data_IF_523808944252
#
_entry.id   IF_523808944252
#
_cell.length_a   1.000
_cell.length_b   1.000
_cell.length_c   1.000
_cell.angle_alpha   90.00
_cell.angle_beta   90.00
_cell.angle_gamma   90.00
#
_symmetry.space_group_name_H-M   'P 1'
#
loop_
_entity.id
_entity.type
_entity.pdbx_description
1 polymer ?
#
# COMPACT_ATOMS: atom_id res chain seq x y z
N UNK A 1 6.93 18.87 -7.84
CA UNK A 1 6.90 18.22 -9.30
C UNK A 1 5.98 17.58 -9.89
N UNK A 2 5.10 17.71 -10.33
CA UNK A 2 3.74 17.30 -11.33
C UNK A 2 4.00 15.86 -11.97
N UNK A 3 2.87 14.89 -11.30
CA UNK A 3 3.02 13.23 -11.60
C UNK A 3 1.79 13.16 -12.08
N UNK A 4 1.36 12.73 -13.45
CA UNK A 4 0.00 12.64 -14.06
C UNK A 4 -0.25 11.23 -14.57
N UNK A 5 0.89 10.24 -14.08
CA UNK A 5 -0.03 8.71 -14.44
C UNK A 5 0.59 8.49 -16.27
N UNK A 6 1.08 9.56 -17.15
CA UNK A 6 0.69 9.06 -18.47
C UNK A 6 2.64 9.68 -18.57
N UNK A 7 2.77 10.81 -18.75
CA UNK A 7 4.32 11.10 -19.23
C UNK A 7 5.16 10.91 -17.70
N UNK A 8 4.85 10.93 -16.76
CA UNK A 8 5.42 10.80 -15.52
C UNK A 8 4.55 9.87 -14.47
N UNK A 9 4.84 8.71 -14.03
CA UNK A 9 4.18 7.17 -13.38
C UNK A 9 4.42 7.65 -12.00
N UNK A 10 3.64 7.68 -11.12
CA UNK A 10 3.81 7.79 -9.87
C UNK A 10 4.76 6.53 -9.45
N UNK A 11 4.62 5.57 -9.85
CA UNK A 11 5.59 4.17 -9.05
C UNK A 11 6.81 4.37 -9.64
N UNK A 12 7.21 5.14 -10.96
CA UNK A 12 8.66 5.12 -11.41
C UNK A 12 9.22 6.22 -10.51
N UNK A 13 8.60 7.21 -10.24
CA UNK A 13 9.50 8.75 -9.34
C UNK A 13 9.65 7.76 -7.73
N UNK A 14 8.45 6.88 -7.68
CA UNK A 14 8.79 6.09 -6.08
C UNK A 14 9.91 5.54 -6.49
N UNK A 15 10.27 4.64 -7.17
CA UNK A 15 11.32 3.84 -7.40
C UNK A 15 12.98 4.44 -7.27
N UNK A 16 12.75 5.69 -7.90
CA UNK A 16 13.80 6.93 -7.60
C UNK A 16 14.28 7.49 -6.30
N UNK A 17 13.17 7.73 -5.70
CA UNK A 17 13.58 8.65 -4.64
C UNK A 17 13.00 7.78 -3.23
N UNK A 18 12.59 6.15 -2.96
CA UNK A 18 13.00 5.13 -1.93
C UNK A 18 14.10 4.54 -2.23
N UNK A 19 15.11 4.95 -1.52
CA UNK A 19 16.38 4.84 -1.45
C UNK A 19 16.89 3.47 -0.72
N UNK A 20 17.95 2.90 -0.50
CA UNK A 20 18.34 2.30 0.67
C UNK A 20 18.40 2.92 1.96
N UNK A 21 17.74 2.50 3.12
CA UNK A 21 18.12 2.87 4.28
C UNK A 21 16.46 4.09 4.66
N UNK A 22 15.91 4.27 3.37
CA UNK A 22 14.45 4.61 3.45
C UNK A 22 13.82 4.56 4.77
N UNK A 23 12.98 5.33 5.37
CA UNK A 23 11.74 4.95 5.77
C UNK A 23 10.34 5.72 5.09
N UNK A 24 9.55 4.39 4.58
CA UNK A 24 8.26 4.88 3.66
C UNK A 24 6.92 4.91 4.99
N UNK A 25 6.05 5.57 4.80
CA UNK A 25 5.19 6.13 5.49
C UNK A 25 4.04 6.40 4.46
N UNK A 26 3.08 5.32 4.95
CA UNK A 26 2.15 6.01 3.41
C UNK A 26 0.40 5.84 4.42
N UNK A 27 -0.48 6.93 4.09
CA UNK A 27 -1.64 6.72 3.78
C UNK A 27 -2.72 6.27 3.06
N UNK A 28 -3.38 5.15 3.04
CA UNK A 28 -4.00 4.63 1.73
C UNK A 28 -5.75 4.34 2.31
N UNK A 29 -6.12 4.15 1.45
CA UNK A 29 -7.89 3.00 1.78
C UNK A 29 -7.31 1.47 1.38
N UNK A 30 -6.32 1.03 0.48
CA UNK A 30 -6.08 -0.06 0.15
C UNK A 30 -4.33 -0.25 0.39
N UNK A 31 -4.01 -1.37 0.80
CA UNK A 31 -2.60 -2.38 0.42
C UNK A 31 -2.63 -3.20 -1.13
N UNK A 32 -2.63 -2.98 -2.17
CA UNK A 32 -2.15 -4.53 -2.86
C UNK A 32 -0.77 -5.16 -3.33
N UNK A 33 -1.24 -6.22 -3.16
CA UNK A 33 -0.06 -7.21 -3.16
C UNK A 33 0.81 -7.11 -4.46
N UNK A 34 -0.13 -6.51 -5.88
CA UNK A 34 0.71 -6.24 -7.21
C UNK A 34 2.02 -4.62 -7.05
N UNK A 35 0.98 -3.82 -6.18
CA UNK A 35 1.42 -2.75 -6.04
C UNK A 35 3.28 -2.97 -4.86
N UNK A 36 2.70 -3.58 -4.09
CA UNK A 36 4.45 -4.30 -3.34
C UNK A 36 4.93 -5.49 -4.19
N UNK A 37 4.79 -5.79 -5.08
CA UNK A 37 5.56 -6.46 -6.10
C UNK A 37 6.49 -5.34 -7.06
N UNK A 38 5.37 -4.73 -7.29
CA UNK A 38 5.81 -3.48 -8.33
C UNK A 38 7.20 -2.46 -7.78
N UNK A 39 7.38 -2.79 -6.73
CA UNK A 39 8.21 -1.60 -5.57
C UNK A 39 8.98 -2.84 -4.69
N UNK A 40 8.83 -3.81 -4.95
CA UNK A 40 9.00 -4.97 -3.94
C UNK A 40 11.22 -4.68 -3.93
N UNK A 41 11.83 -3.91 -5.42
CA UNK A 41 13.23 -4.05 -5.26
C UNK A 41 13.49 -2.75 -4.32
N UNK A 42 12.92 -1.81 -3.99
CA UNK A 42 13.02 -0.58 -3.67
C UNK A 42 12.41 -1.02 -2.52
N UNK A 43 11.78 -1.46 -1.90
CA UNK A 43 11.06 -2.17 -0.40
C UNK A 43 11.96 -3.02 0.34
N UNK A 44 12.88 -3.92 -0.33
CA UNK A 44 13.36 -4.75 0.44
C UNK A 44 14.38 -3.68 1.02
N UNK A 45 15.37 -2.49 0.20
CA UNK A 45 16.41 -1.75 1.02
C UNK A 45 15.74 -0.98 2.13
N UNK A 46 14.67 -0.69 2.32
CA UNK A 46 14.54 0.49 3.59
C UNK A 46 14.70 -0.26 4.84
N UNK A 47 14.69 0.83 5.68
CA UNK A 47 14.60 0.39 7.07
C UNK A 47 13.09 0.26 7.62
N UNK A 48 12.17 0.97 7.27
CA UNK A 48 10.95 0.90 8.03
C UNK A 48 9.94 1.47 7.11
N UNK A 49 9.00 0.62 7.03
CA UNK A 49 7.59 0.95 6.64
C UNK A 49 6.41 0.83 7.34
N UNK A 50 5.72 2.15 7.27
CA UNK A 50 4.39 2.49 8.07
C UNK A 50 3.13 2.87 7.18
N UNK A 51 2.21 1.73 7.56
CA UNK A 51 1.28 2.18 6.77
C UNK A 51 -0.58 1.98 7.13
N UNK A 52 -0.86 3.30 7.17
CA UNK A 52 -2.17 3.67 7.83
C UNK A 52 -3.43 3.35 6.66
N UNK A 53 -4.46 2.78 6.93
CA UNK A 53 -5.68 2.94 6.14
C UNK A 53 -6.47 3.50 6.78
N UNK A 54 -6.59 4.66 5.15
CA UNK A 54 -7.52 5.64 6.04
C UNK A 54 -9.06 5.65 5.64
N UNK A 55 -9.60 4.52 5.55
CA UNK A 55 -11.27 4.61 5.83
C UNK A 55 -11.95 3.32 6.70
N UNK A 56 -12.18 4.03 7.47
CA UNK A 56 -12.72 3.09 9.06
C UNK A 56 -14.53 2.93 8.48
N UNK A 57 -15.03 3.37 7.60
CA UNK A 57 -16.18 3.09 7.16
C UNK A 57 -16.64 0.98 7.26
N UNK A 58 -15.73 0.64 7.29
CA UNK A 58 -15.90 -0.59 6.67
C UNK A 58 -15.45 -1.55 8.20
N UNK A 59 -15.48 -0.28 9.58
CA UNK A 59 -14.74 -1.36 11.19
C UNK A 59 -16.04 -1.72 11.64
N UNK A 60 -17.75 -1.16 11.54
CA UNK A 60 -18.42 -0.41 12.14
C UNK A 60 -19.49 -2.14 12.48
N UNK A 61 -19.32 -2.85 10.98
CA UNK A 61 -20.50 -3.40 11.19
C UNK A 61 -20.25 -5.44 10.80
N UNK A 62 -19.29 -5.55 10.82
CA UNK A 62 -18.54 -6.90 10.41
C UNK A 62 -16.79 -7.23 10.11
N UNK A 63 -16.66 -7.14 11.33
CA UNK A 63 -15.04 -7.15 11.98
C UNK A 63 -14.52 -8.95 11.01
N UNK A 64 -15.17 -9.67 10.65
CA UNK A 64 -14.48 -11.16 10.21
C UNK A 64 -14.37 -10.64 8.41
N UNK A 65 -15.33 -10.53 7.72
CA UNK A 65 -15.41 -10.21 6.53
C UNK A 65 -15.13 -9.41 5.61
N UNK A 66 -15.04 -8.03 6.41
CA UNK A 66 -14.27 -6.72 5.71
C UNK A 66 -13.11 -6.69 5.83
N UNK A 67 -12.03 -6.93 6.80
CA UNK A 67 -10.67 -7.35 6.48
C UNK A 67 -10.20 -8.06 5.20
N UNK A 68 -11.21 -8.24 4.37
CA UNK A 68 -10.63 -8.88 3.17
C UNK A 68 -10.78 -8.22 2.14
N UNK A 69 -11.61 -7.09 2.25
CA UNK A 69 -11.13 -5.87 1.16
C UNK A 69 -9.83 -5.39 0.93
N UNK A 70 -9.67 -4.58 2.64
CA UNK A 70 -8.81 -3.75 3.25
C UNK A 70 -7.14 -4.17 2.70
N UNK A 71 -6.42 -5.13 2.95
CA UNK A 71 -5.53 -5.74 3.11
C UNK A 71 -4.99 -6.31 1.58
N UNK A 72 -5.73 -6.64 1.25
CA UNK A 72 -5.78 -7.50 -0.09
C UNK A 72 -6.51 -7.58 -1.50
N UNK A 73 -6.36 -6.94 -2.21
CA UNK A 73 -7.57 -6.64 -3.30
C UNK A 73 -8.17 -8.22 -3.26
N UNK A 74 -8.97 -8.81 -3.51
CA UNK A 74 -9.60 -9.70 -3.87
C UNK A 74 -9.09 -10.68 -5.26
N UNK A 75 -7.73 -11.45 -5.69
CA UNK A 75 -7.89 -11.86 -6.81
C UNK A 75 -8.70 -11.83 -8.17
N UNK A 76 -9.82 -12.30 -7.48
CA UNK A 76 -11.56 -12.52 -8.37
C UNK A 76 -11.54 -11.74 -9.07
N UNK A 77 -11.61 -10.72 -8.97
CA UNK A 77 -11.57 -9.01 -9.69
C UNK A 77 -10.41 -8.74 -10.86
N UNK A 78 -8.95 -9.06 -10.64
CA UNK A 78 -8.47 -9.37 -11.09
C UNK A 78 -8.60 -10.08 -12.45
N UNK A 79 -9.14 -11.67 -11.74
CA UNK A 79 -9.05 -12.40 -12.64
C UNK A 79 -10.23 -13.02 -13.56
N UNK A 80 -11.43 -11.85 -13.40
CA UNK A 80 -12.73 -12.03 -14.21
C UNK A 80 -12.33 -10.83 -15.19
N UNK A 81 -11.02 -10.24 -15.35
CA UNK A 81 -10.68 -9.29 -16.68
C UNK A 81 -10.42 -10.30 -17.80
N UNK A 82 -9.34 -11.68 -17.27
CA UNK A 82 -8.77 -12.48 -18.51
C UNK A 82 -9.26 -13.57 -18.43
N UNK A 83 -10.65 -13.89 -19.32
CA UNK A 83 -11.76 -15.04 -19.51
C UNK A 83 -10.86 -16.33 -20.15
N UNK A 84 -9.73 -16.63 -19.05
CA UNK A 84 -8.35 -17.55 -19.56
C UNK A 84 -8.50 -19.12 -19.37
N UNK A 85 -8.17 -19.88 -19.89
CA UNK A 85 -7.95 -21.29 -20.25
C UNK A 85 -7.77 -21.44 -18.45
N UNK A 86 -7.72 -23.08 -17.88
CA UNK A 86 -7.57 -23.53 -16.74
C UNK A 86 -5.96 -23.00 -15.87
N UNK A 87 -5.21 -23.34 -17.09
CA UNK A 87 -3.82 -23.15 -17.38
C UNK A 87 -3.27 -21.95 -16.37
N UNK A 88 -3.43 -20.94 -17.25
CA UNK A 88 -4.11 -19.29 -16.80
C UNK A 88 -4.19 -19.20 -15.85
N UNK A 89 -5.19 -19.33 -15.44
CA UNK A 89 -5.95 -19.24 -14.07
C UNK A 89 -5.10 -19.62 -12.68
N UNK A 90 -4.68 -21.09 -13.08
CA UNK A 90 -3.42 -21.97 -12.09
C UNK A 90 -2.13 -20.94 -11.59
N UNK A 91 -1.58 -20.60 -12.68
CA UNK A 91 -0.47 -19.90 -12.54
C UNK A 91 -0.75 -18.35 -12.28
N UNK A 92 -1.36 -17.78 -12.58
CA UNK A 92 -2.23 -16.52 -11.71
C UNK A 92 -2.31 -16.76 -10.23
N UNK A 93 -2.94 -17.92 -9.69
CA UNK A 93 -3.30 -18.60 -8.62
C UNK A 93 -1.25 -18.94 -7.77
N UNK A 94 -1.00 -19.10 -8.70
CA UNK A 94 0.28 -20.12 -7.38
C UNK A 94 1.53 -18.39 -7.83
N UNK A 95 1.41 -17.72 -8.76
CA UNK A 95 1.91 -16.43 -8.76
C UNK A 95 1.81 -15.63 -7.12
N UNK A 96 0.40 -15.26 -7.25
CA UNK A 96 -0.45 -14.74 -6.65
C UNK A 96 -0.12 -15.24 -4.76
N UNK A 97 -0.01 -16.59 -4.75
CA UNK A 97 0.22 -17.35 -3.24
C UNK A 97 1.99 -17.17 -3.19
N UNK A 98 2.60 -16.24 -4.40
CA UNK A 98 3.95 -16.65 -3.89
C UNK A 98 4.49 -15.16 -3.38
N UNK A 99 3.82 -14.04 -4.31
CA UNK A 99 3.65 -12.59 -3.82
C UNK A 99 3.26 -12.79 -2.48
N UNK A 100 2.28 -13.28 -1.98
CA UNK A 100 1.90 -13.31 -0.71
C UNK A 100 2.71 -13.61 0.32
N UNK A 101 3.43 -14.63 0.13
CA UNK A 101 4.28 -15.39 0.93
C UNK A 101 5.78 -14.19 1.17
N UNK A 102 5.84 -13.63 -0.16
CA UNK A 102 7.21 -13.08 -0.16
C UNK A 102 6.56 -11.43 0.80
N UNK A 103 5.33 -11.12 0.54
CA UNK A 103 5.01 -9.86 1.32
C UNK A 103 4.54 -10.08 2.86
N UNK A 104 4.35 -11.39 3.11
CA UNK A 104 4.31 -11.84 4.66
C UNK A 104 5.68 -11.29 5.13
N UNK A 105 6.75 -11.85 4.86
CA UNK A 105 7.95 -12.64 5.09
C UNK A 105 8.82 -10.93 5.20
N UNK A 106 8.63 -9.77 4.19
CA UNK A 106 8.86 -8.93 4.10
C UNK A 106 8.19 -7.56 5.41
N UNK A 107 6.72 -8.19 5.46
CA UNK A 107 5.89 -7.33 6.68
C UNK A 107 6.71 -7.54 8.05
N UNK A 108 6.98 -9.01 8.37
CA UNK A 108 7.72 -9.02 9.34
C UNK A 108 8.99 -8.42 10.33
N UNK A 109 9.39 -8.05 8.87
CA UNK A 109 10.76 -7.75 9.02
C UNK A 109 11.23 -6.24 8.92
N UNK A 110 10.32 -5.52 8.12
CA UNK A 110 9.87 -4.16 7.88
C UNK A 110 8.93 -3.14 8.18
N UNK A 111 7.45 -4.10 7.96
CA UNK A 111 6.38 -3.16 8.18
C UNK A 111 5.63 -3.43 9.45
N UNK A 112 4.74 -1.95 9.38
CA UNK A 112 3.85 -1.65 10.31
C UNK A 112 2.67 -1.31 9.95
N UNK A 113 1.52 -1.85 10.27
CA UNK A 113 0.27 -1.44 10.02
C UNK A 113 -0.63 -0.87 10.91
N UNK A 114 -1.62 0.51 10.62
CA UNK A 114 -2.47 0.93 11.53
C UNK A 114 -4.03 1.17 10.48
N UNK A 115 -4.82 1.37 11.49
CA UNK A 115 -6.43 1.59 11.14
C UNK A 115 -6.68 2.60 11.71
N UNK A 116 -7.62 4.00 11.10
CA UNK A 116 -8.27 4.49 11.52
C UNK A 116 -9.36 4.02 12.66
N UNK A 117 -9.42 4.71 14.04
CA UNK A 117 -11.21 3.51 14.60
C UNK A 117 -12.29 4.76 14.79
N UNK A 118 -12.22 5.77 13.64
CA UNK A 118 -13.47 6.56 13.67
C UNK A 118 -13.62 6.88 12.54
N UNK A 119 -14.58 7.57 12.21
CA UNK A 119 -15.08 8.17 10.75
C UNK A 119 -14.62 9.49 10.27
N UNK A 120 -13.75 9.65 10.40
CA UNK A 120 -13.21 11.02 10.04
C UNK A 120 -11.94 11.04 9.13
N UNK A 121 -12.27 11.84 8.06
CA UNK A 121 -11.23 12.13 6.91
C UNK A 121 -9.49 12.33 7.36
N UNK A 122 -8.75 11.56 7.39
CA UNK A 122 -7.67 12.20 7.53
C UNK A 122 -6.65 11.87 5.73
N UNK A 123 -5.63 12.66 5.88
CA UNK A 123 -4.67 12.66 4.77
C UNK A 123 -4.12 11.63 4.23
N UNK A 124 -4.61 11.51 2.69
CA UNK A 124 -4.01 10.07 1.96
C UNK A 124 -2.84 10.45 1.11
N UNK A 125 -1.43 9.80 1.02
CA UNK A 125 -0.25 10.35 0.62
C UNK A 125 0.59 9.41 0.76
N UNK A 126 2.09 9.46 0.39
CA UNK A 126 3.42 8.80 0.71
C UNK A 126 4.30 9.59 1.51
N UNK A 127 5.01 9.34 2.03
CA UNK A 127 6.43 10.10 2.63
C UNK A 127 7.12 9.57 2.87
N UNK A 128 8.13 10.11 2.25
CA UNK A 128 9.61 9.25 2.44
C UNK A 128 11.28 10.19 2.84
N UNK A 129 11.40 9.05 4.36
CA UNK A 129 12.66 9.99 4.62
C UNK A 129 13.93 9.39 4.28
N UNK A 130 15.31 9.75 3.90
CA UNK A 130 16.40 9.34 3.29
C UNK A 130 17.19 10.27 3.66
N UNK A 131 17.85 9.91 4.71
CA UNK A 131 19.10 10.46 5.29
C UNK A 131 18.19 12.72 5.98
N UNK A 132 18.65 13.20 5.49
CA UNK A 132 18.06 14.61 5.52
C UNK A 132 17.13 14.91 4.49
N UNK A 133 17.21 14.44 3.32
CA UNK A 133 15.48 13.86 2.29
C UNK A 133 14.71 13.95 2.84
N UNK A 134 13.73 14.79 2.99
CA UNK A 134 11.77 14.46 2.84
C UNK A 134 11.33 14.45 1.72
N UNK A 135 10.64 13.22 1.29
CA UNK A 135 9.64 13.76 -0.29
C UNK A 135 8.59 13.32 0.25
N UNK A 136 7.28 14.06 0.16
CA UNK A 136 5.66 13.74 0.02
C UNK A 136 5.08 14.09 -1.37
N UNK A 137 4.11 13.17 -1.23
CA UNK A 137 2.87 12.74 -2.24
C UNK A 137 1.60 12.65 -1.99
N UNK A 138 1.13 13.74 -2.09
CA UNK A 138 -0.68 13.66 -1.62
C UNK A 138 -1.69 13.23 -2.62
N UNK A 139 -2.61 12.83 -2.17
CA UNK A 139 -3.21 12.22 -2.87
C UNK A 139 -3.39 10.62 -3.30
N UNK A 140 -2.69 10.37 -2.63
CA UNK A 140 -2.70 8.32 -2.93
C UNK A 140 -4.10 7.46 -2.16
N UNK A 141 -5.13 7.86 -2.94
CA UNK A 141 -6.42 6.94 -2.31
C UNK A 141 -6.47 5.52 -2.03
N UNK A 142 -5.06 4.65 -2.65
CA UNK A 142 -5.08 3.71 -3.02
C UNK A 142 -3.43 3.33 -2.70
N UNK A 143 -3.30 2.14 -2.95
CA UNK A 143 -1.85 1.71 -2.92
C UNK A 143 -2.16 0.26 -3.86
N UNK A 144 -2.44 0.55 -5.28
CA UNK A 144 -2.36 -0.39 -5.91
C UNK A 144 -1.73 0.42 -8.07
N UNK A 145 -1.81 -0.75 -8.40
CA UNK A 145 -1.14 -0.45 -9.79
C UNK A 145 -1.44 0.84 -10.80
N UNK A 146 -3.03 1.15 -9.99
CA UNK A 146 -3.63 1.82 -11.35
C UNK A 146 -3.55 2.98 -10.24
N UNK A 147 -3.05 3.80 -9.62
CA UNK A 147 -2.64 4.39 -8.40
C UNK A 147 -0.87 4.93 -8.66
N UNK A 148 -0.59 4.02 -9.16
CA UNK A 148 0.83 3.81 -9.20
C UNK A 148 1.18 4.07 -11.17
N UNK A 149 -0.15 3.97 -11.65
CA UNK A 149 0.23 4.15 -13.43
C UNK A 149 0.71 3.37 -14.15
N UNK A 150 0.31 1.94 -13.46
CA UNK A 150 1.10 0.73 -14.15
C UNK A 150 -0.27 0.28 -15.35
N UNK A 151 -1.12 0.49 -14.55
CA UNK A 151 -2.87 0.35 -15.12
C UNK A 151 -3.05 1.54 -15.89
N UNK A 152 -4.02 1.01 -16.85
CA UNK A 152 -4.66 2.00 -17.47
C UNK A 152 -6.28 3.11 -16.59
N UNK A 153 -6.02 4.05 -16.87
CA UNK A 153 -6.80 4.95 -15.83
C UNK A 153 -8.07 5.78 -16.87
N UNK A 154 -9.07 6.26 -17.03
CA UNK A 154 -9.99 6.70 -17.86
C UNK A 154 -10.20 7.84 -17.47
N UNK A 155 -9.77 8.31 -16.02
CA UNK A 155 -9.80 9.85 -15.23
C UNK A 155 -8.00 10.19 -15.22
N UNK A 156 -8.28 11.40 -15.43
CA UNK A 156 -6.76 12.07 -15.22
C UNK A 156 -6.39 12.38 -13.66
N UNK A 157 -5.77 11.49 -13.32
CA UNK A 157 -4.81 12.45 -11.86
C UNK A 157 -3.73 13.34 -11.79
N UNK A 158 -3.63 14.25 -11.15
CA UNK A 158 -2.19 15.12 -10.80
C UNK A 158 -2.26 14.77 -9.30
N UNK A 159 -0.74 14.61 -9.13
CA UNK A 159 -0.43 14.56 -7.79
C UNK A 159 0.69 15.40 -7.84
N UNK A 160 1.28 16.13 -6.67
CA UNK A 160 1.97 16.65 -6.38
C UNK A 160 3.49 16.03 -5.74
N UNK A 161 4.83 15.96 -5.92
CA UNK A 161 5.63 16.10 -5.23
C UNK A 161 6.86 16.64 -4.37
N UNK A 162 6.00 17.05 -3.80
CA UNK A 162 7.35 18.27 -2.50
C UNK A 162 8.47 17.47 -1.58
N UNK A 163 9.51 18.21 -2.05
CA UNK A 163 10.36 18.17 -1.56
C UNK A 163 10.19 18.98 -0.15
N UNK A 164 11.85 19.13 1.01
CA UNK A 164 11.91 20.11 1.85
C UNK A 164 11.98 21.03 1.37
N UNK A 165 11.56 22.56 2.14
CA UNK A 165 10.94 22.06 3.24
C UNK A 165 9.43 22.06 3.01
N UNK A 166 8.73 22.09 1.87
CA UNK A 166 7.57 21.63 1.81
C UNK A 166 6.82 20.60 2.12
N UNK A 167 7.71 19.40 2.27
CA UNK A 167 7.31 18.17 2.30
C UNK A 167 6.99 17.76 3.82
N UNK A 168 7.91 18.72 4.39
CA UNK A 168 7.85 18.60 6.41
C UNK A 168 6.51 18.52 6.48
N UNK A 169 5.82 19.28 6.38
CA UNK A 169 4.28 19.98 7.01
C UNK A 169 3.07 18.38 6.80
N UNK A 170 3.61 17.50 5.26
CA UNK A 170 2.79 16.07 5.32
C UNK A 170 3.86 15.20 5.97
N UNK A 171 4.71 14.61 6.86
CA UNK A 171 5.15 14.07 7.03
C UNK A 171 5.44 14.59 8.74
N UNK A 172 4.65 15.26 9.55
CA UNK A 172 4.44 15.97 10.77
C UNK A 172 3.50 15.42 11.09
N UNK A 173 2.61 15.60 10.25
CA UNK A 173 1.14 15.20 9.91
C UNK A 173 0.50 13.90 10.56
N UNK A 174 1.49 12.73 9.26
CA UNK A 174 1.58 11.19 9.47
C UNK A 174 2.11 11.15 10.77
N UNK A 175 3.44 11.61 11.60
CA UNK A 175 3.93 11.04 12.59
C UNK A 175 2.87 11.91 13.96
N UNK A 176 1.91 12.63 13.42
CA UNK A 176 0.67 12.78 14.72
C UNK A 176 -0.47 11.81 14.64
N UNK A 177 -0.86 11.57 13.17
CA UNK A 177 -1.44 10.16 13.29
C UNK A 177 -1.10 9.03 13.80
N UNK A 178 0.45 8.72 13.60
CA UNK A 178 0.74 7.74 13.59
C UNK A 178 1.02 7.05 14.84
N UNK A 179 1.39 8.19 16.16
CA UNK A 179 1.73 8.06 17.46
C UNK A 179 0.08 8.09 18.56
N UNK A 180 -1.14 8.65 17.49
CA UNK A 180 -2.05 8.53 18.60
C UNK A 180 -2.62 7.58 18.54
N UNK A 181 -2.60 7.14 19.04
CA UNK A 181 -3.00 5.71 19.81
C UNK A 181 -4.67 5.16 20.89
N UNK A 182 -4.92 6.61 20.72
CA UNK A 182 -7.09 6.97 20.81
C UNK A 182 -7.51 7.01 19.57
N UNK A 183 -7.34 7.40 18.37
CA UNK A 183 -7.65 7.43 17.51
C UNK A 183 -7.43 6.34 16.73
N UNK A 184 -6.18 5.62 16.34
CA UNK A 184 -5.34 4.38 15.57
C UNK A 184 -4.96 3.51 16.30
N UNK A 185 -5.62 2.32 15.84
CA UNK A 185 -5.23 0.90 16.47
C UNK A 185 -4.13 0.36 15.05
N UNK A 186 -2.98 -0.52 16.07
CA UNK A 186 -2.07 -1.33 15.00
C UNK A 186 -3.08 -2.51 14.67
N UNK A 187 -3.13 -3.21 13.28
CA UNK A 187 -3.24 -4.30 13.33
C UNK A 187 -2.36 -5.26 12.28
N UNK A 188 -0.93 -5.04 12.48
CA UNK A 188 0.08 -5.83 11.62
C UNK A 188 0.01 -7.37 11.72
N UNK A 189 -0.31 -7.57 13.23
CA UNK A 189 -1.08 -9.12 13.07
C UNK A 189 -1.76 -9.49 12.18
N UNK A 190 -3.40 -8.71 12.07
CA UNK A 190 -4.12 -8.95 11.29
C UNK A 190 -3.79 -9.25 9.95
N UNK A 191 -2.93 -8.46 9.46
CA UNK A 191 -2.67 -7.86 8.21
C UNK A 191 -1.83 -9.88 7.68
N UNK A 192 -0.95 -10.11 8.86
CA UNK A 192 -0.01 -11.07 8.39
C UNK A 192 -1.01 -12.26 8.64
N UNK A 193 -2.11 -12.26 9.43
CA UNK A 193 -3.12 -13.70 9.51
C UNK A 193 -3.84 -13.84 7.83
N UNK A 194 -4.13 -12.41 7.12
CA UNK A 194 -4.56 -12.53 6.00
C UNK A 194 -3.46 -12.72 4.99
N UNK A 195 -2.70 -12.13 4.99
CA UNK A 195 -1.49 -12.83 3.72
C UNK A 195 -1.21 -14.35 4.29
N UNK A 196 -1.13 -15.02 5.76
CA UNK A 196 -0.39 -16.38 5.46
C UNK A 196 -1.89 -17.26 5.33
N UNK A 197 -2.92 -16.93 5.29
CA UNK A 197 -4.33 -17.68 4.38
C UNK A 197 -3.92 -17.23 3.04
N UNK A 198 -4.04 -16.15 2.39
CA UNK A 198 -3.35 -15.87 1.00
C UNK A 198 -2.78 -17.31 0.41
N UNK A 199 -1.59 -17.63 1.08
CA UNK A 199 -0.96 -18.45 0.29
C UNK A 199 -0.86 -20.39 0.96
N UNK A 200 -2.05 -20.18 2.11
CA UNK A 200 -1.79 -21.84 2.91
C UNK A 200 -2.78 -22.07 2.28
N UNK A 201 -4.25 -21.24 1.82
CA UNK A 201 -5.79 -21.59 1.80
C UNK A 201 -5.82 -22.78 0.48
N UNK A 202 -4.62 -23.44 0.05
CA UNK A 202 -4.87 -24.59 -0.90
C UNK A 202 -3.78 -25.10 -0.85
N UNK A 203 -3.08 -25.61 0.24
CA UNK A 203 -2.29 -27.13 0.31
C UNK A 203 -3.49 -27.88 0.39
N UNK A 204 -2.39 -29.19 -0.17
CA UNK A 204 -3.54 -30.29 0.16
C UNK A 204 -3.18 -31.43 0.63
#
# INVERSE_FOLDING_TARGET
>A
MEIDNRSRRLGDELKKIILPHSQVKMAAATFSLYAFKELREALEEIDEFKFIFTNPAFMVDEIKEQYREYAIPKAEREMALFGASYELKLMNELTQKAIAKECAEWVRRKARFKTIKVDEPISDGVRIECGSNVFSVDRLKNFDLKELGYEASTLKTRRNLYEAPNSLDYLAEFEDYWNDNEYFRDITQEVLDKLNIAYKEHSP
#
